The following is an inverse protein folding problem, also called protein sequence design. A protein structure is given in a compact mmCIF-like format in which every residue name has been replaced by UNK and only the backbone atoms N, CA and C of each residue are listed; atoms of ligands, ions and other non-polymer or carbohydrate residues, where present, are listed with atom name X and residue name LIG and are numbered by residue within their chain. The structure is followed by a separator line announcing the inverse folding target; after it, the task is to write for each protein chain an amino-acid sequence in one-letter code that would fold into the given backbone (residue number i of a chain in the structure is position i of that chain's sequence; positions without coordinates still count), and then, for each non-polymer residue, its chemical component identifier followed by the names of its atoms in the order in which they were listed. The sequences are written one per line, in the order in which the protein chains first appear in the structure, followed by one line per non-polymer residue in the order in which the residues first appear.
data_IF_773533412925
#
_entry.id   IF_773533412925
#
_cell.length_a   1.000
_cell.length_b   1.000
_cell.length_c   1.000
_cell.angle_alpha   90.00
_cell.angle_beta   90.00
_cell.angle_gamma   90.00
#
_symmetry.space_group_name_H-M   'P 1'
#
loop_
_entity.id
_entity.type
_entity.pdbx_description
1 polymer ?
#
# COMPACT_ATOMS: atom_id res chain seq x y z
N UNK A 1 -8.64 -12.11 13.85
CA UNK A 1 -9.45 -12.40 13.56
C UNK A 1 -9.33 -13.36 12.14
N UNK A 2 -9.87 -14.44 12.01
CA UNK A 2 -9.01 -15.50 10.96
C UNK A 2 -10.34 -16.22 10.42
N UNK A 3 -10.29 -16.80 9.24
CA UNK A 3 -11.32 -17.84 8.45
C UNK A 3 -11.20 -19.24 9.30
N UNK A 4 -9.77 -19.42 9.87
CA UNK A 4 -9.63 -20.49 10.57
C UNK A 4 -9.69 -22.62 9.83
N UNK A 5 -8.77 -22.69 10.49
CA UNK A 5 -7.81 -23.87 9.71
C UNK A 5 -9.07 -25.22 9.39
N UNK A 6 -10.41 -24.46 9.56
CA UNK A 6 -11.58 -25.64 8.88
C UNK A 6 -12.99 -24.81 8.10
N UNK A 7 -12.35 -23.51 8.22
CA UNK A 7 -13.66 -22.47 7.62
C UNK A 7 -14.46 -22.13 8.73
N UNK A 8 -13.89 -22.43 9.85
CA UNK A 8 -14.79 -22.11 10.67
C UNK A 8 -15.63 -20.82 10.95
N UNK A 9 -15.41 -19.79 10.64
CA UNK A 9 -15.89 -18.16 10.46
C UNK A 9 -16.34 -17.97 8.58
N UNK A 10 -16.59 -18.62 8.21
CA UNK A 10 -16.76 -18.87 6.73
C UNK A 10 -18.01 -17.75 6.17
N UNK A 11 -18.78 -17.54 7.55
CA UNK A 11 -19.97 -17.10 7.23
C UNK A 11 -19.82 -15.89 7.47
N UNK A 12 -18.96 -15.02 8.36
CA UNK A 12 -18.50 -13.66 8.45
C UNK A 12 -18.03 -13.32 7.41
N UNK A 13 -16.99 -13.90 6.69
CA UNK A 13 -16.35 -13.50 5.37
C UNK A 13 -17.17 -13.53 4.24
N UNK A 14 -17.99 -14.65 4.00
CA UNK A 14 -18.81 -14.26 3.07
C UNK A 14 -20.11 -13.14 3.13
N UNK A 15 -20.49 -12.69 4.18
CA UNK A 15 -21.14 -11.72 4.41
C UNK A 15 -20.30 -10.15 4.04
N UNK A 16 -19.18 -9.78 4.40
CA UNK A 16 -18.16 -9.15 4.27
C UNK A 16 -18.01 -8.72 2.49
N UNK A 17 -17.66 -9.96 1.97
CA UNK A 17 -17.19 -10.10 0.80
C UNK A 17 -18.48 -10.09 -0.36
N UNK A 18 -19.84 -10.18 -0.02
CA UNK A 18 -21.17 -10.19 -0.28
C UNK A 18 -21.72 -8.07 -0.67
N UNK A 19 -21.34 -7.91 0.79
CA UNK A 19 -21.79 -6.65 1.22
C UNK A 19 -21.14 -5.93 0.35
N UNK A 20 -19.23 -5.69 0.51
CA UNK A 20 -18.81 -5.24 -0.89
C UNK A 20 -18.88 -5.14 -2.39
N UNK A 21 -19.29 -6.40 -2.83
CA UNK A 21 -20.26 -6.44 -3.86
C UNK A 21 -20.79 -5.78 -4.36
N UNK A 22 -21.69 -6.38 -3.43
CA UNK A 22 -23.52 -5.19 -3.58
C UNK A 22 -23.36 -3.63 -3.38
N UNK A 23 -22.19 -2.99 -2.36
CA UNK A 23 -22.50 -2.01 -2.21
C UNK A 23 -21.66 -1.39 -3.60
N UNK A 24 -21.00 -2.01 -3.99
CA UNK A 24 -20.17 -1.12 -5.59
C UNK A 24 -21.18 -1.23 -6.34
N UNK A 25 -21.82 -2.47 -6.55
CA UNK A 25 -22.69 -2.63 -7.39
C UNK A 25 -23.89 -1.73 -7.29
N UNK A 26 -24.33 -1.55 -6.31
CA UNK A 26 -25.55 -0.32 -5.70
C UNK A 26 -24.74 1.18 -6.40
N UNK A 27 -23.55 1.14 -6.05
CA UNK A 27 -22.66 2.83 -6.77
C UNK A 27 -22.73 2.70 -7.94
N UNK A 28 -22.69 1.99 -8.93
CA UNK A 28 -22.32 1.77 -10.18
C UNK A 28 -23.32 2.23 -10.68
N UNK A 29 -24.88 1.36 -10.50
CA UNK A 29 -25.97 1.99 -10.85
C UNK A 29 -26.51 3.37 -10.68
N UNK A 30 -26.41 3.83 -9.37
CA UNK A 30 -26.63 5.04 -9.02
C UNK A 30 -25.97 6.66 -9.29
N UNK A 31 -24.89 5.97 -9.80
CA UNK A 31 -23.86 7.09 -10.76
C UNK A 31 -24.22 7.10 -12.31
N UNK A 32 -25.09 8.33 -12.15
CA UNK A 32 -25.29 8.77 -13.33
C UNK A 32 -26.53 7.36 -13.65
N UNK A 33 -27.68 7.58 -13.52
CA UNK A 33 -28.79 6.61 -13.41
C UNK A 33 -29.58 6.72 -15.08
N UNK A 34 -29.47 7.61 -15.79
CA UNK A 34 -30.16 8.42 -16.79
C UNK A 34 -29.51 7.67 -17.92
N UNK A 35 -27.66 7.13 -17.58
CA UNK A 35 -26.51 6.81 -18.65
C UNK A 35 -27.36 5.29 -19.15
N UNK A 36 -27.57 5.03 -20.64
CA UNK A 36 -28.01 3.44 -21.17
C UNK A 36 -26.92 2.82 -20.84
N UNK A 37 -27.41 1.46 -20.56
CA UNK A 37 -26.21 0.34 -20.35
C UNK A 37 -25.39 -0.19 -21.51
N UNK A 38 -24.33 -0.02 -22.11
CA UNK A 38 -23.28 -0.45 -23.07
C UNK A 38 -24.12 -1.85 -23.24
N UNK A 39 -24.34 -2.45 -22.60
CA UNK A 39 -24.64 -4.03 -22.12
C UNK A 39 -26.23 -4.14 -22.68
N UNK A 40 -26.76 -4.75 -23.55
CA UNK A 40 -28.24 -4.77 -23.79
C UNK A 40 -28.83 -6.11 -23.08
N UNK A 41 -30.15 -5.48 -22.40
CA UNK A 41 -30.63 -6.19 -21.31
C UNK A 41 -31.14 -7.44 -21.92
N UNK A 42 -30.80 -7.99 -23.23
CA UNK A 42 -31.03 -9.27 -24.05
C UNK A 42 -29.24 -9.93 -23.78
N UNK A 43 -28.25 -9.32 -23.80
CA UNK A 43 -27.13 -9.29 -23.86
C UNK A 43 -25.75 -10.01 -22.17
N UNK A 44 -27.19 -9.73 -21.63
CA UNK A 44 -26.82 -10.15 -19.91
C UNK A 44 -26.06 -11.41 -20.19
N UNK A 45 -24.76 -11.92 -19.44
CA UNK A 45 -24.46 -12.68 -19.63
C UNK A 45 -25.07 -13.86 -18.22
N UNK A 46 -25.94 -13.32 -17.84
CA UNK A 46 -26.67 -13.48 -16.82
C UNK A 46 -28.02 -14.90 -17.36
N UNK A 47 -28.37 -14.34 -18.91
CA UNK A 47 -29.48 -15.09 -19.24
C UNK A 47 -28.92 -16.01 -20.70
N UNK A 48 -27.71 -15.73 -21.12
CA UNK A 48 -26.79 -16.59 -22.10
C UNK A 48 -25.39 -17.04 -21.41
N UNK A 49 -25.40 -18.29 -21.12
CA UNK A 49 -24.12 -18.78 -20.98
C UNK A 49 -23.37 -19.03 -22.82
N UNK A 50 -22.78 -17.17 -22.40
CA UNK A 50 -21.88 -17.20 -23.82
C UNK A 50 -20.89 -18.41 -23.63
N UNK A 51 -19.81 -18.69 -25.08
CA UNK A 51 -19.07 -19.33 -24.94
C UNK A 51 -17.72 -18.79 -23.86
N UNK A 52 -17.68 -17.22 -23.69
CA UNK A 52 -16.91 -16.88 -23.21
C UNK A 52 -17.13 -17.08 -21.65
N UNK A 53 -18.05 -16.95 -21.23
CA UNK A 53 -18.57 -17.00 -19.55
C UNK A 53 -18.32 -18.54 -19.50
N UNK A 54 -18.90 -19.33 -20.31
CA UNK A 54 -18.42 -20.85 -19.72
C UNK A 54 -16.98 -20.93 -19.65
N UNK A 55 -15.69 -20.52 -21.13
CA UNK A 55 -14.42 -20.68 -20.68
C UNK A 55 -13.96 -20.15 -19.31
N UNK A 56 -14.54 -18.95 -19.56
CA UNK A 56 -13.88 -18.32 -17.97
C UNK A 56 -13.75 -19.00 -16.99
N UNK A 57 -15.54 -19.58 -16.65
CA UNK A 57 -15.84 -20.49 -15.72
C UNK A 57 -15.06 -21.79 -15.39
N UNK A 58 -14.69 -21.98 -16.52
CA UNK A 58 -13.99 -23.55 -16.64
C UNK A 58 -12.15 -23.44 -16.09
N UNK A 59 -12.06 -22.54 -16.66
CA UNK A 59 -10.75 -21.94 -16.44
C UNK A 59 -9.99 -21.20 -14.85
N UNK A 60 -11.40 -20.83 -14.08
CA UNK A 60 -11.33 -20.24 -12.80
C UNK A 60 -11.70 -21.87 -12.01
N UNK A 61 -12.43 -22.67 -12.23
CA UNK A 61 -12.37 -23.68 -11.34
C UNK A 61 -10.77 -24.65 -11.78
N UNK A 62 -10.67 -24.96 -12.72
CA UNK A 62 -8.87 -25.43 -12.77
C UNK A 62 -7.98 -24.33 -12.24
N UNK A 63 -8.18 -23.25 -12.00
CA UNK A 63 -6.93 -22.60 -11.07
C UNK A 63 -7.42 -22.85 -9.44
N UNK A 64 -8.59 -22.63 -9.10
CA UNK A 64 -9.05 -23.09 -8.00
C UNK A 64 -8.42 -24.34 -7.48
N UNK A 65 -8.70 -25.95 -8.83
CA UNK A 65 -7.84 -26.91 -8.22
C UNK A 65 -6.46 -26.80 -7.90
N UNK A 66 -6.00 -26.06 -9.25
CA UNK A 66 -4.56 -26.07 -9.02
C UNK A 66 -3.71 -25.26 -7.42
N UNK A 67 -4.68 -24.38 -6.98
CA UNK A 67 -4.21 -23.56 -6.07
C UNK A 67 -4.53 -24.81 -4.71
N UNK A 68 -5.18 -25.33 -4.50
CA UNK A 68 -5.63 -26.76 -3.67
C UNK A 68 -3.66 -27.73 -3.47
N UNK A 69 -3.02 -27.33 -4.28
CA UNK A 69 -1.66 -27.94 -4.26
C UNK A 69 -0.96 -26.99 -3.90
N UNK A 70 -1.12 -26.17 -3.58
CA UNK A 70 -0.33 -25.22 -2.84
C UNK A 70 0.00 -25.51 -0.64
N UNK A 71 1.16 -24.81 -0.01
CA UNK A 71 1.25 -25.12 0.78
C UNK A 71 0.22 -25.05 1.98
N UNK A 72 -0.84 -25.55 3.11
CA UNK A 72 -1.72 -25.35 3.67
C UNK A 72 -1.25 -24.34 4.93
N UNK A 73 -0.83 -22.95 5.01
CA UNK A 73 -1.11 -22.27 5.72
C UNK A 73 -1.78 -21.90 6.42
N UNK A 74 -3.14 -22.34 6.53
CA UNK A 74 -4.23 -22.06 7.29
C UNK A 74 -4.18 -23.32 8.39
N UNK A 75 -3.29 -24.11 8.26
CA UNK A 75 -3.03 -25.07 8.77
C UNK A 75 -2.50 -25.07 10.25
N UNK A 76 -2.64 -25.03 11.13
CA UNK A 76 -1.61 -25.46 12.69
C UNK A 76 -0.57 -26.44 12.50
N UNK A 77 -0.22 -27.58 11.38
CA UNK A 77 0.27 -28.41 11.20
C UNK A 77 1.62 -27.88 10.39
N UNK A 78 1.08 -26.38 9.77
CA UNK A 78 2.20 -25.58 9.48
C UNK A 78 3.10 -24.82 10.21
N UNK A 79 4.49 -24.77 10.74
CA UNK A 79 5.22 -24.05 11.37
C UNK A 79 6.80 -23.87 10.88
N UNK A 80 6.27 -23.11 9.43
CA UNK A 80 8.03 -23.22 8.70
C UNK A 80 8.26 -21.51 8.45
N UNK A 81 7.94 -21.08 7.48
CA UNK A 81 8.37 -19.72 7.51
C UNK A 81 7.55 -18.70 7.58
N UNK A 82 7.78 -17.77 8.06
CA UNK A 82 6.35 -16.01 8.42
C UNK A 82 5.87 -15.98 7.34
N UNK A 83 5.04 -17.30 7.13
CA UNK A 83 4.02 -17.83 6.60
C UNK A 83 2.80 -17.75 7.98
N UNK A 84 1.29 -17.75 7.79
CA UNK A 84 0.07 -17.41 8.62
C UNK A 84 -1.65 -17.02 7.25
N UNK A 85 -2.45 -17.47 7.85
CA UNK A 85 -3.74 -17.75 7.43
C UNK A 85 -3.38 -16.00 7.52
N UNK A 86 -4.30 -15.11 6.29
CA UNK A 86 -4.49 -13.86 6.44
C UNK A 86 -5.65 -13.50 7.45
N UNK A 87 -5.72 -12.47 8.26
CA UNK A 87 -7.08 -11.78 8.74
C UNK A 87 -8.08 -11.63 7.93
N UNK A 88 -9.40 -12.02 8.36
CA UNK A 88 -10.45 -11.87 7.76
C UNK A 88 -10.81 -10.31 7.21
N UNK A 89 -9.78 -9.38 8.13
CA UNK A 89 -9.72 -7.90 7.86
C UNK A 89 -9.43 -7.88 6.35
N UNK A 90 -8.32 -8.54 6.30
CA UNK A 90 -6.99 -8.13 5.42
C UNK A 90 -7.88 -8.61 4.14
N UNK A 91 -8.41 -9.76 3.95
CA UNK A 91 -8.97 -10.25 3.39
C UNK A 91 -10.21 -9.60 2.27
N UNK A 92 -11.06 -9.51 3.13
CA UNK A 92 -12.16 -8.28 2.86
C UNK A 92 -11.97 -6.86 2.64
N UNK A 93 -11.14 -6.46 3.13
CA UNK A 93 -10.68 -5.40 2.41
C UNK A 93 -10.10 -4.95 1.78
N UNK A 94 -9.03 -5.59 1.30
CA UNK A 94 -8.25 -5.89 -0.41
C UNK A 94 -9.00 -6.24 -1.51
N UNK A 95 -10.05 -7.18 -1.04
CA UNK A 95 -11.51 -7.94 -2.16
C UNK A 95 -12.37 -6.71 -2.39
N UNK A 96 -12.74 -5.98 -1.18
CA UNK A 96 -13.48 -4.69 -1.26
C UNK A 96 -12.73 -3.75 -2.52
N UNK A 97 -11.66 -2.94 -1.75
CA UNK A 97 -10.98 -2.00 -2.65
C UNK A 97 -10.50 -2.22 -4.01
N UNK A 98 -10.35 -3.16 -4.30
CA UNK A 98 -9.92 -4.22 -5.75
C UNK A 98 -11.13 -3.77 -6.66
N UNK A 99 -12.19 -3.75 -6.10
CA UNK A 99 -13.69 -3.40 -6.77
C UNK A 99 -13.48 -1.97 -7.30
N UNK A 100 -12.80 -1.01 -7.08
CA UNK A 100 -12.52 0.72 -7.17
C UNK A 100 -11.01 0.78 -7.72
N UNK A 101 -10.28 -0.19 -7.96
CA UNK A 101 -8.89 -0.16 -8.42
C UNK A 101 -8.30 1.07 -8.70
N UNK A 102 -8.54 1.49 -6.88
CA UNK A 102 -7.50 3.13 -7.33
C UNK A 102 -5.93 2.78 -7.20
N UNK A 103 -5.64 3.85 -7.70
CA UNK A 103 -3.86 4.13 -7.92
C UNK A 103 -3.26 5.33 -7.04
N UNK A 104 -2.67 4.44 -5.24
CA UNK A 104 -1.96 5.28 -4.75
C UNK A 104 -0.89 6.58 -5.27
N UNK A 105 -0.49 6.13 -6.39
CA UNK A 105 0.64 7.20 -6.91
C UNK A 105 -0.07 8.93 -6.95
N UNK A 106 -1.67 9.03 -7.02
CA UNK A 106 -1.73 10.04 -7.15
C UNK A 106 -3.22 10.19 -6.24
N UNK A 107 -3.38 11.49 -5.48
CA UNK A 107 -4.34 11.51 -4.95
C UNK A 107 -5.62 12.10 -5.77
N UNK A 108 -5.58 12.36 -7.11
CA UNK A 108 -7.09 12.46 -8.06
C UNK A 108 -7.79 11.42 -8.09
N UNK A 109 -6.45 10.04 -8.59
CA UNK A 109 -7.16 8.78 -8.82
C UNK A 109 -7.73 7.80 -7.58
N UNK A 110 -6.86 8.42 -6.51
CA UNK A 110 -7.22 7.44 -5.54
C UNK A 110 -7.52 8.30 -3.60
N UNK A 111 -8.31 9.38 -4.02
CA UNK A 111 -8.66 10.13 -3.25
C UNK A 111 -8.86 9.62 -1.44
N UNK A 112 -9.58 8.52 -1.30
CA UNK A 112 -10.15 7.83 -0.74
C UNK A 112 -8.63 6.79 -0.34
N UNK A 113 -8.48 6.23 -0.78
CA UNK A 113 -6.75 5.30 -0.39
C UNK A 113 -6.08 5.97 -0.14
N UNK A 114 -5.32 7.19 -0.85
CA UNK A 114 -4.04 7.68 -0.51
C UNK A 114 -4.44 8.21 1.15
N UNK A 115 -5.53 8.84 1.37
CA UNK A 115 -5.67 9.35 3.01
C UNK A 115 -5.59 7.93 3.51
N UNK A 116 -6.39 6.91 3.01
CA UNK A 116 -6.28 5.51 4.28
C UNK A 116 -4.70 5.11 4.53
N UNK A 117 -4.11 5.43 3.39
CA UNK A 117 -2.69 4.61 3.26
C UNK A 117 -1.63 6.04 4.72
N UNK A 118 -2.32 7.24 4.32
CA UNK A 118 -1.57 8.43 5.14
C UNK A 118 -2.24 7.68 6.48
N UNK A 119 -3.36 7.60 7.02
CA UNK A 119 -3.88 6.95 8.19
C UNK A 119 -2.93 5.83 8.91
N UNK A 120 -2.57 4.91 7.86
CA UNK A 120 -1.75 3.68 8.12
C UNK A 120 -0.72 4.14 8.39
N UNK A 121 0.16 5.24 7.98
CA UNK A 121 1.56 5.53 8.06
C UNK A 121 1.38 6.50 9.57
N UNK A 122 0.46 7.04 9.99
CA UNK A 122 0.13 7.70 11.47
C UNK A 122 0.26 6.72 12.62
N UNK A 123 -0.77 5.23 12.11
CA UNK A 123 -0.93 4.35 13.28
C UNK A 123 0.32 3.67 13.41
N UNK A 124 1.19 2.97 12.22
CA UNK A 124 2.68 2.73 12.03
C UNK A 124 3.54 3.52 13.09
N UNK A 125 3.68 4.96 12.56
CA UNK A 125 4.77 6.09 13.41
C UNK A 125 4.18 5.26 14.98
N UNK A 126 2.94 5.34 15.62
CA UNK A 126 2.48 5.71 16.89
C UNK A 126 3.19 4.56 17.31
N UNK A 127 3.02 3.45 17.00
CA UNK A 127 3.39 1.82 17.15
C UNK A 127 4.36 1.82 17.57
N UNK A 128 5.71 2.23 16.82
CA UNK A 128 6.75 2.49 16.94
C UNK A 128 7.45 3.21 18.14
N UNK A 129 6.59 4.29 18.32
CA UNK A 129 6.75 5.54 18.84
C UNK A 129 7.34 6.84 18.62
N UNK A 130 7.44 7.14 17.31
CA UNK A 130 7.40 8.11 16.49
C UNK A 130 6.33 9.10 16.68
N UNK A 131 6.80 10.61 17.19
CA UNK A 131 5.39 11.35 16.84
C UNK A 131 4.74 11.76 15.54
N UNK A 132 3.38 11.24 15.03
CA UNK A 132 2.70 11.48 13.87
C UNK A 132 2.70 12.40 13.46
N UNK A 133 2.71 13.82 14.10
CA UNK A 133 2.69 15.00 13.64
C UNK A 133 4.34 15.01 13.12
N UNK A 134 5.41 14.69 13.46
CA UNK A 134 6.71 14.93 12.93
C UNK A 134 7.23 13.78 11.85
N UNK A 135 6.51 12.89 11.87
CA UNK A 135 6.93 11.85 10.61
C UNK A 135 6.38 12.11 9.48
N UNK A 136 6.76 11.03 8.50
CA UNK A 136 5.80 11.11 7.57
C UNK A 136 6.57 9.38 6.80
N UNK A 137 5.61 8.26 6.55
CA UNK A 137 5.58 7.09 5.95
C UNK A 137 4.44 6.99 4.51
N UNK A 138 5.09 5.74 4.45
CA UNK A 138 3.67 4.98 3.61
C UNK A 138 4.05 3.75 2.97
N UNK A 139 2.97 2.97 2.33
CA UNK A 139 3.72 1.54 2.40
C UNK A 139 4.25 0.92 0.98
N UNK A 140 4.89 0.05 1.02
CA UNK A 140 5.92 -0.22 -0.31
C UNK A 140 5.47 -1.37 -0.66
N UNK A 141 6.02 -2.35 -1.71
CA UNK A 141 5.71 -3.56 -1.71
C UNK A 141 6.04 -4.19 -1.24
N UNK A 142 6.73 -4.25 -0.41
CA UNK A 142 7.66 -5.26 0.80
C UNK A 142 8.75 -4.49 1.65
N UNK A 143 9.39 -5.32 2.38
CA UNK A 143 10.49 -4.74 3.85
C UNK A 143 12.01 -4.40 2.62
N UNK A 144 12.35 -5.29 1.41
CA UNK A 144 13.05 -5.24 0.47
C UNK A 144 12.83 -3.63 0.13
N UNK A 145 12.18 -2.84 -0.95
CA UNK A 145 12.08 -1.84 -1.21
C UNK A 145 11.89 -1.02 0.26
N UNK A 146 11.11 -1.13 1.34
CA UNK A 146 11.81 0.25 2.40
C UNK A 146 12.77 0.72 2.64
N UNK A 147 13.60 -0.60 2.35
CA UNK A 147 15.15 -0.89 2.88
C UNK A 147 15.83 -0.05 2.03
N UNK A 148 15.41 -0.10 0.88
CA UNK A 148 16.27 0.44 -0.63
C UNK A 148 16.29 2.22 -0.01
N UNK A 149 14.73 2.23 -0.11
CA UNK A 149 14.69 3.78 0.04
C UNK A 149 14.85 4.32 1.31
N UNK A 150 14.87 3.87 2.47
CA UNK A 150 15.69 4.10 3.56
C UNK A 150 16.83 4.58 3.31
N UNK A 151 17.96 3.44 3.00
CA UNK A 151 19.50 3.47 2.28
C UNK A 151 19.21 4.80 1.52
N UNK A 152 18.67 4.64 0.47
CA UNK A 152 18.34 6.38 -0.66
C UNK A 152 18.35 7.62 0.30
N UNK A 153 17.66 7.32 1.37
CA UNK A 153 17.66 8.65 2.10
C UNK A 153 18.12 8.74 2.88
N UNK A 154 18.80 7.96 4.17
CA UNK A 154 20.15 7.78 4.41
C UNK A 154 21.19 8.56 3.54
N UNK A 155 21.82 8.08 2.04
CA UNK A 155 22.73 8.43 1.38
C UNK A 155 22.78 10.04 1.09
N UNK A 156 21.61 10.53 0.59
CA UNK A 156 21.34 11.23 0.47
C UNK A 156 21.18 12.89 1.73
N UNK A 157 20.86 12.37 2.33
CA UNK A 157 20.67 13.35 3.48
C UNK A 157 22.50 13.11 4.22
N UNK A 158 23.13 11.99 3.84
CA UNK A 158 24.23 12.42 4.42
C UNK A 158 25.18 13.13 3.32
N UNK A 159 25.03 13.17 2.56
CA UNK A 159 25.87 14.25 1.49
C UNK A 159 25.22 15.46 0.70
N UNK A 160 23.64 15.82 1.89
CA UNK A 160 23.14 16.91 1.67
C UNK A 160 23.98 17.94 2.05
N UNK A 161 24.77 18.02 3.08
CA UNK A 161 25.27 19.30 3.23
C UNK A 161 26.63 19.30 2.54
N UNK A 162 26.98 18.57 1.58
CA UNK A 162 28.12 18.79 1.10
C UNK A 162 27.54 19.26 -0.53
N UNK A 163 26.91 18.71 -1.07
CA UNK A 163 26.46 19.83 -1.67
C UNK A 163 25.71 21.05 -1.88
N UNK A 164 25.06 21.13 -0.71
CA UNK A 164 25.12 22.76 -0.26
C UNK A 164 25.82 23.67 -0.04
N UNK A 165 26.95 22.99 1.16
CA UNK A 165 28.60 23.84 1.05
C UNK A 165 28.68 24.26 -0.45
N UNK A 166 29.04 23.08 -1.58
CA UNK A 166 29.26 23.55 -2.75
C UNK A 166 28.07 24.44 -3.74
N UNK A 167 26.81 24.50 -3.62
CA UNK A 167 26.33 25.42 -3.88
C UNK A 167 25.95 26.95 -3.01
N UNK A 168 26.15 26.75 -2.27
CA UNK A 168 26.63 28.32 -1.49
C UNK A 168 27.74 28.56 -2.01
N UNK A 169 28.68 28.10 -1.95
CA UNK A 169 29.97 28.84 -2.15
C UNK A 169 29.87 29.37 -3.98
N UNK A 170 29.71 28.42 -4.76
CA UNK A 170 28.98 29.40 -6.32
C UNK A 170 28.11 30.03 -6.29
N UNK A 171 27.25 30.13 -5.45
CA UNK A 171 26.20 31.63 -5.40
C UNK A 171 26.84 32.72 -4.68
N UNK A 172 27.85 32.28 -3.69
CA UNK A 172 27.79 33.38 -2.80
C UNK A 172 27.12 34.17 -1.64
N UNK A 173 26.30 32.51 -1.22
CA UNK A 173 25.16 33.03 -0.45
C UNK A 173 25.89 32.28 1.33
N UNK A 174 25.92 32.96 2.21
CA UNK A 174 25.72 32.62 3.45
C UNK A 174 24.67 31.98 4.44
N UNK A 175 24.89 30.57 4.35
CA UNK A 175 24.57 29.32 5.10
C UNK A 175 25.23 29.07 6.30
N UNK A 176 24.11 29.46 7.39
CA UNK A 176 24.83 29.31 9.18
C UNK A 176 24.07 27.89 9.34
N UNK A 177 24.94 26.83 10.29
CA UNK A 177 24.57 25.65 10.73
C UNK A 177 25.04 25.39 11.65
N UNK A 178 23.89 24.67 12.82
CA UNK A 178 24.94 24.08 13.89
C UNK A 178 25.49 22.79 14.25
N UNK A 179 26.41 22.84 14.48
CA UNK A 179 27.57 21.43 14.45
C UNK A 179 27.15 20.66 15.83
N UNK A 180 27.83 19.58 15.76
CA UNK A 180 27.21 18.96 16.80
C UNK A 180 27.89 19.21 18.15
N UNK A 181 28.69 20.39 18.30
CA UNK A 181 29.35 21.25 19.46
C UNK A 181 28.40 22.00 20.08
N UNK A 182 27.25 22.19 19.27
CA UNK A 182 27.02 23.43 19.54
C UNK A 182 27.17 24.86 18.91
N UNK A 183 28.08 24.62 18.30
CA UNK A 183 28.65 26.06 17.57
C UNK A 183 28.04 26.15 16.37
N UNK A 184 28.43 27.49 16.31
CA UNK A 184 27.64 27.51 14.38
C UNK A 184 28.53 28.10 13.41
N UNK A 185 28.18 27.69 12.18
CA UNK A 185 29.73 27.62 11.38
C UNK A 185 29.06 28.22 10.06
N UNK A 186 29.66 29.01 9.28
CA UNK A 186 29.01 28.92 8.01
C UNK A 186 29.34 27.75 7.35
N UNK A 187 28.29 27.26 6.18
CA UNK A 187 28.56 26.15 5.71
C UNK A 187 29.79 25.54 4.49
N UNK A 188 29.94 27.52 4.10
CA UNK A 188 31.42 27.33 2.89
C UNK A 188 32.63 26.91 3.49
N UNK A 189 32.41 27.31 4.79
CA UNK A 189 33.43 27.47 5.71
C UNK A 189 33.94 26.32 6.26
N UNK A 190 32.99 24.92 6.19
CA UNK A 190 33.57 23.75 6.70
C UNK A 190 34.21 22.95 5.43
N UNK A 191 35.08 21.99 6.37
CA UNK A 191 35.83 20.77 5.76
C UNK A 191 34.89 19.63 5.25
N UNK A 192 35.51 18.73 4.63
CA UNK A 192 34.78 17.68 4.42
C UNK A 192 33.96 16.77 6.00
N UNK A 193 35.31 16.32 6.69
CA UNK A 193 34.59 15.77 7.55
C UNK A 193 33.95 16.66 8.28
N UNK A 194 33.74 17.89 8.77
CA UNK A 194 32.93 19.13 9.58
C UNK A 194 31.65 17.83 8.47
N UNK A 195 30.96 18.46 7.33
CA UNK A 195 29.87 18.50 6.53
C UNK A 195 29.67 17.38 6.78
N UNK A 196 30.38 15.88 6.41
CA UNK A 196 29.61 14.53 6.35
C UNK A 196 29.10 14.40 8.28
N UNK A 197 29.29 15.31 9.16
CA UNK A 197 28.79 15.00 10.44
C UNK A 197 28.02 16.31 11.13
N UNK A 198 27.33 16.92 9.95
CA UNK A 198 26.36 17.62 10.51
C UNK A 198 24.77 17.12 10.97
N UNK A 199 24.68 17.44 12.13
CA UNK A 199 22.87 16.41 12.59
C UNK A 199 21.97 17.12 12.10
#
# INVERSE_FOLDING_TARGET
MFLGPKGENEQILKELLDSALGTHLRWRRSYHPEDPSPIASGESPAHTATAESTELRRHFASLLEKLQGSVPFFSGRYNGHMLSEQTIAGQAAYFAAMLYNPNNVSGEVAPVTTRLEEEVAHLLAEMIGYDPMRCWGHLTSGGTIANFEALWIARNVFYHPVAASLAARSLGVDVSVSLPDGSVAMLSQLNLWQLLNIR
#
